data_IF_940496315710
#
_entry.id   IF_940496315710
#
_cell.length_a   1.000
_cell.length_b   1.000
_cell.length_c   1.000
_cell.angle_alpha   90.00
_cell.angle_beta   90.00
_cell.angle_gamma   90.00
#
_symmetry.space_group_name_H-M   'P 1'
#
loop_
_entity.id
_entity.type
_entity.pdbx_description
1 polymer ?
#
# COMPACT_ATOMS: atom_id res chain seq x y z
N UNK A 1 5.06 8.61 1.27
CA UNK A 1 4.63 8.39 2.76
C UNK A 1 5.08 7.21 2.70
N UNK A 2 6.01 6.38 3.64
CA UNK A 2 6.66 5.18 4.21
C UNK A 2 7.39 5.32 4.73
N UNK A 3 8.33 5.78 5.11
CA UNK A 3 9.50 5.65 5.73
C UNK A 3 8.95 5.78 7.01
N UNK A 4 9.25 5.04 8.04
CA UNK A 4 8.50 5.16 9.77
C UNK A 4 7.29 4.73 9.88
N UNK A 5 6.73 3.95 8.52
CA UNK A 5 5.14 3.81 9.07
C UNK A 5 5.31 2.61 9.39
N UNK A 6 3.92 2.05 9.78
CA UNK A 6 3.90 0.52 10.08
C UNK A 6 3.74 -0.51 8.35
N UNK A 7 4.72 -1.78 8.78
CA UNK A 7 4.06 -2.65 7.49
C UNK A 7 2.78 -2.81 7.89
N UNK A 8 2.23 -2.89 6.88
CA UNK A 8 0.67 -2.98 6.40
C UNK A 8 0.59 -4.42 6.04
N UNK A 9 1.34 -5.19 5.39
CA UNK A 9 1.53 -6.43 4.67
C UNK A 9 1.63 -7.63 5.60
N UNK A 10 2.14 -7.70 7.08
CA UNK A 10 1.94 -8.29 7.74
C UNK A 10 2.21 -9.75 8.11
N UNK A 11 2.64 -10.14 6.87
CA UNK A 11 3.26 -11.56 6.90
C UNK A 11 3.38 -12.45 7.45
N UNK A 12 2.71 -13.45 8.02
CA UNK A 12 2.91 -14.46 9.34
C UNK A 12 4.38 -15.38 9.08
N UNK A 13 5.67 -15.08 10.19
CA UNK A 13 6.74 -15.67 10.19
C UNK A 13 7.59 -15.05 9.02
N UNK A 14 7.04 -13.98 8.48
CA UNK A 14 7.76 -13.09 7.68
C UNK A 14 8.01 -11.60 8.27
N UNK A 15 7.37 -11.12 8.44
CA UNK A 15 7.39 -9.66 8.87
C UNK A 15 8.26 -9.21 10.02
N UNK A 16 9.18 -8.40 9.87
CA UNK A 16 9.91 -7.92 11.24
C UNK A 16 9.32 -6.81 11.51
N UNK A 17 8.60 -6.66 11.26
CA UNK A 17 7.43 -4.83 11.77
C UNK A 17 8.56 -3.52 12.41
N UNK A 18 10.19 -4.12 11.19
CA UNK A 18 10.70 -3.05 11.61
C UNK A 18 10.19 -1.90 10.19
N UNK A 19 10.10 -0.48 11.37
CA UNK A 19 9.69 0.77 10.89
C UNK A 19 10.43 1.65 10.19
N UNK A 20 12.13 1.44 10.29
CA UNK A 20 12.75 2.04 9.21
C UNK A 20 13.36 1.19 8.15
N UNK A 21 12.91 0.14 7.74
CA UNK A 21 12.79 -0.25 6.46
C UNK A 21 11.58 -0.42 5.38
N UNK A 22 10.83 0.25 6.69
CA UNK A 22 9.21 0.55 5.41
C UNK A 22 9.57 1.10 4.21
N UNK A 23 8.48 0.64 3.30
CA UNK A 23 8.63 1.52 1.84
C UNK A 23 7.50 1.31 1.56
N UNK A 24 7.24 1.77 0.08
CA UNK A 24 6.00 1.66 -0.47
C UNK A 24 6.45 0.39 -1.72
N UNK A 25 5.67 -0.41 -1.49
CA UNK A 25 5.26 -1.93 -1.67
C UNK A 25 4.33 -1.79 -3.15
N UNK A 26 4.52 -1.76 -4.27
CA UNK A 26 4.05 -2.11 -5.37
C UNK A 26 3.29 -2.95 -5.62
N UNK A 27 2.19 -3.39 -6.35
CA UNK A 27 0.99 -4.34 -6.58
C UNK A 27 1.89 -5.28 -7.68
N UNK A 28 1.65 -6.79 -7.44
CA UNK A 28 2.65 -7.35 -8.72
C UNK A 28 1.47 -7.95 -9.88
N UNK A 29 0.33 -7.47 -9.55
CA UNK A 29 -0.90 -7.83 -10.56
C UNK A 29 -1.26 -6.98 -11.64
N UNK A 30 -1.47 -7.70 -12.65
CA UNK A 30 -1.68 -7.04 -14.11
C UNK A 30 -3.19 -5.92 -13.99
N UNK A 31 -3.85 -6.33 -13.48
CA UNK A 31 -5.15 -5.62 -13.48
C UNK A 31 -4.80 -4.51 -12.61
N UNK A 32 -3.60 -3.87 -11.87
CA UNK A 32 -3.00 -2.91 -11.13
C UNK A 32 -2.14 -2.25 -12.27
N UNK A 33 -2.02 -2.53 -13.19
CA UNK A 33 -0.95 -1.82 -14.04
C UNK A 33 0.29 -2.02 -14.32
N UNK A 34 0.63 -3.07 -13.86
CA UNK A 34 2.07 -3.90 -13.11
C UNK A 34 2.02 -4.96 -14.86
N UNK A 35 3.11 -4.32 -15.70
CA UNK A 35 3.45 -5.06 -16.84
C UNK A 35 5.15 -5.20 -17.34
N UNK A 36 5.98 -6.45 -17.38
CA UNK A 36 7.52 -6.04 -17.35
C UNK A 36 7.96 -5.36 -16.48
N UNK A 37 8.71 -4.32 -17.08
CA UNK A 37 9.97 -3.66 -16.01
C UNK A 37 9.21 -2.48 -15.41
N UNK A 38 7.84 -2.01 -15.95
CA UNK A 38 6.53 -1.23 -15.72
C UNK A 38 6.32 -1.49 -14.14
N UNK A 39 6.13 -0.77 -12.60
CA UNK A 39 5.71 -1.09 -11.37
C UNK A 39 4.13 -1.20 -11.74
N UNK A 40 3.47 -1.26 -10.72
CA UNK A 40 1.63 -1.01 -10.91
C UNK A 40 1.87 0.47 -10.58
N UNK A 41 0.79 1.01 -10.84
CA UNK A 41 0.18 2.11 -10.82
C UNK A 41 0.20 2.39 -8.93
N UNK A 42 0.40 4.05 -8.69
CA UNK A 42 1.41 4.10 -7.28
C UNK A 42 0.12 3.95 -6.54
N UNK A 43 -1.20 4.42 -6.22
CA UNK A 43 -2.43 3.99 -5.92
C UNK A 43 -2.93 2.34 -5.71
N UNK A 44 -1.99 1.46 -6.01
CA UNK A 44 -1.79 -0.08 -6.06
C UNK A 44 -0.47 0.14 -5.40
N UNK A 45 0.00 0.47 -3.81
CA UNK A 45 0.82 0.37 -3.48
C UNK A 45 0.54 -0.05 -1.62
N UNK A 46 1.06 -0.76 -0.99
CA UNK A 46 0.96 -1.13 0.13
C UNK A 46 2.49 -0.58 1.41
N UNK A 47 2.69 0.14 2.53
CA UNK A 47 3.59 0.21 3.39
C UNK A 47 3.68 -1.71 3.96
N UNK A 48 5.11 -1.60 3.45
CA UNK A 48 5.81 -2.91 3.46
C UNK A 48 7.12 -2.80 4.17
N UNK A 49 7.81 -3.74 5.34
CA UNK A 49 9.22 -3.90 5.63
C UNK A 49 9.57 -4.23 4.34
N UNK A 50 11.11 -4.56 4.77
CA UNK A 50 12.25 -5.18 3.33
C UNK A 50 11.92 -6.14 3.42
N UNK A 51 11.69 -7.21 4.66
CA UNK A 51 11.32 -8.78 4.67
C UNK A 51 9.62 -8.87 4.06
N UNK A 52 8.64 -8.36 4.39
CA UNK A 52 7.79 -8.73 3.25
C UNK A 52 7.60 -8.05 1.79
N UNK A 53 8.64 -6.87 1.58
CA UNK A 53 8.21 -6.53 0.27
C UNK A 53 9.44 -7.72 -0.29
N UNK A 54 10.87 -8.08 0.20
CA UNK A 54 11.03 -9.35 -0.50
C UNK A 54 10.55 -10.33 -0.92
N UNK A 55 9.52 -11.18 0.29
CA UNK A 55 8.73 -11.84 -0.01
C UNK A 55 7.41 -11.84 -1.13
N UNK A 56 6.90 -10.70 -0.96
CA UNK A 56 5.71 -10.40 -2.12
C UNK A 56 6.29 -10.46 -3.82
N UNK A 57 7.85 -10.05 -3.77
CA UNK A 57 8.08 -9.56 -4.96
C UNK A 57 8.80 -10.96 -5.23
N UNK A 58 9.42 -11.69 -4.52
CA UNK A 58 10.38 -13.04 -5.23
C UNK A 58 10.15 -13.99 -4.61
N UNK A 59 9.07 -14.14 -2.90
CA UNK A 59 9.37 -15.36 -2.14
C UNK A 59 8.44 -16.42 -2.92
N UNK A 60 8.79 -17.46 -2.38
CA UNK A 60 8.70 -18.49 -3.51
C UNK A 60 6.96 -18.97 -2.91
N UNK A 61 5.80 -18.46 -2.43
CA UNK A 61 4.17 -18.51 -2.00
C UNK A 61 3.63 -18.52 -3.34
N UNK A 62 2.61 -19.21 -3.64
CA UNK A 62 1.64 -19.18 -4.87
C UNK A 62 1.49 -17.75 -4.69
N UNK A 63 1.07 -17.54 -6.33
CA UNK A 63 0.50 -16.16 -6.43
C UNK A 63 -0.47 -15.75 -6.35
N UNK A 64 -1.70 -16.51 -5.83
CA UNK A 64 -3.04 -16.32 -5.21
C UNK A 64 -2.46 -15.98 -3.59
N UNK A 65 -1.68 -16.28 -2.83
CA UNK A 65 -1.76 -16.13 -1.82
C UNK A 65 -0.83 -14.55 -1.53
N UNK A 66 0.09 -14.36 -2.27
CA UNK A 66 0.61 -13.14 -2.15
C UNK A 66 -0.12 -11.88 -3.11
N UNK A 67 -1.49 -12.23 -3.85
CA UNK A 67 -2.48 -11.52 -4.40
C UNK A 67 -3.19 -11.26 -2.97
N UNK A 68 -3.93 -12.12 -2.32
CA UNK A 68 -4.65 -12.01 -1.56
C UNK A 68 -3.80 -11.55 -0.27
N UNK A 69 -2.51 -11.67 0.32
CA UNK A 69 -2.25 -10.59 1.24
C UNK A 69 -1.57 -9.51 0.81
N UNK A 70 -1.61 -8.83 -0.52
CA UNK A 70 -1.60 -7.49 -0.99
C UNK A 70 -2.81 -7.15 -1.17
N UNK A 71 -3.83 -7.43 -1.09
CA UNK A 71 -5.32 -6.84 -1.19
C UNK A 71 -5.53 -6.45 0.47
N UNK A 72 -5.23 -7.39 0.94
CA UNK A 72 -5.78 -6.89 2.32
C UNK A 72 -4.91 -6.08 3.10
N UNK A 73 -3.62 -5.92 2.69
CA UNK A 73 -2.73 -4.89 3.32
C UNK A 73 -3.20 -3.57 2.38
N UNK A 74 -3.40 -3.65 1.30
CA UNK A 74 -4.30 -2.50 0.22
C UNK A 74 -5.40 -2.00 1.13
N UNK A 75 -5.96 -2.72 1.29
CA UNK A 75 -7.51 -2.33 2.25
C UNK A 75 -7.06 -0.98 3.44
N UNK A 76 -6.47 -2.01 4.04
CA UNK A 76 -5.74 -1.14 5.53
C UNK A 76 -5.07 0.13 4.91
N UNK A 77 -3.94 -0.34 3.92
CA UNK A 77 -3.19 0.90 3.24
C UNK A 77 -4.39 2.35 2.99
N UNK A 78 -5.83 1.88 2.49
CA UNK A 78 -6.27 2.83 2.00
C UNK A 78 -7.43 3.30 3.21
N UNK A 79 -7.45 2.71 4.45
CA UNK A 79 -7.56 3.70 5.41
C UNK A 79 -6.24 4.47 6.47
N UNK A 80 -5.49 4.02 6.33
CA UNK A 80 -4.14 4.88 6.37
C UNK A 80 -4.49 5.99 5.88
N UNK A 81 -4.52 6.05 4.26
CA UNK A 81 -4.69 7.02 3.45
C UNK A 81 -5.96 8.27 3.90
N UNK A 82 -7.25 7.60 4.05
CA UNK A 82 -8.12 8.42 4.84
C UNK A 82 -7.45 9.25 6.47
N UNK A 83 -7.02 7.86 7.12
CA UNK A 83 -6.83 9.05 8.24
C UNK A 83 -5.48 10.10 7.94
N UNK A 84 -4.41 9.93 7.28
CA UNK A 84 -3.36 11.21 6.47
C UNK A 84 -3.91 11.94 6.17
N UNK A 85 -5.14 12.05 4.78
CA UNK A 85 -5.85 12.92 4.54
C UNK A 85 -6.53 13.89 4.83
N UNK A 86 -7.39 13.27 6.07
CA UNK A 86 -8.36 14.33 7.14
C UNK A 86 -7.41 14.69 8.67
N UNK A 87 -6.51 14.34 9.05
CA UNK A 87 -5.68 14.51 10.18
C UNK A 87 -4.92 15.81 9.53
N UNK A 88 -5.34 17.14 10.58
CA UNK A 88 -5.26 18.04 10.44
C UNK A 88 -3.45 18.42 10.72
N UNK A 89 -2.74 17.94 11.48
CA UNK A 89 -1.28 17.76 11.69
C UNK A 89 -0.44 16.72 10.58
N UNK A 90 -1.07 16.10 9.68
CA UNK A 90 -0.24 15.59 9.27
C UNK A 90 0.41 16.76 8.06
N UNK A 91 1.70 16.19 7.20
CA UNK A 91 2.13 17.58 6.57
C UNK A 91 1.35 17.79 5.11
N UNK A 92 1.52 18.80 4.93
CA UNK A 92 0.43 19.33 3.88
C UNK A 92 0.71 18.23 2.72
N UNK A 93 2.49 17.83 2.09
CA UNK A 93 2.26 17.13 1.17
C UNK A 93 1.86 15.83 1.26
N UNK A 94 1.46 15.09 2.29
CA UNK A 94 1.04 14.00 2.87
C UNK A 94 -0.06 13.54 2.57
N UNK A 95 -0.99 14.63 3.32
CA UNK A 95 -2.20 15.01 2.94
C UNK A 95 -3.35 14.97 1.72
N UNK A 96 -2.10 15.81 0.63
CA UNK A 96 -2.48 15.76 -0.94
C UNK A 96 -1.89 14.69 -1.45
N UNK A 97 -0.97 13.72 -0.82
CA UNK A 97 -0.38 12.67 -1.66
C UNK A 97 -1.30 11.29 -1.57
N UNK A 98 -2.23 11.77 -0.45
CA UNK A 98 -3.52 10.64 0.40
C UNK A 98 -4.43 10.80 0.08
N UNK A 99 -4.60 12.11 -0.39
CA UNK A 99 -6.13 12.51 -1.04
C UNK A 99 -6.14 11.94 -2.77
N UNK A 100 -5.37 12.14 -3.37
CA UNK A 100 -4.49 11.91 -4.99
C UNK A 100 -5.02 10.15 -4.69
N UNK A 101 -4.39 9.58 -4.12
CA UNK A 101 -4.17 8.01 -4.20
C UNK A 101 -5.39 7.79 -3.91
N UNK A 102 -6.48 8.01 -3.19
CA UNK A 102 -8.11 7.99 -2.88
C UNK A 102 -8.45 8.41 -3.80
N UNK A 103 -8.25 9.59 -4.87
CA UNK A 103 -9.52 10.15 -5.93
C UNK A 103 -8.95 9.13 -6.72
N UNK A 104 -8.12 8.39 -7.07
CA UNK A 104 -7.04 7.26 -8.47
C UNK A 104 -7.84 6.20 -7.86
N UNK A 105 -8.78 6.07 -6.85
CA UNK A 105 -9.36 4.78 -6.30
C UNK A 105 -10.35 4.87 -5.89
N UNK A 106 -11.55 5.93 -6.27
CA UNK A 106 -12.67 6.34 -6.37
C UNK A 106 -13.39 6.10 -5.36
N UNK A 107 -12.17 6.30 -3.88
CA UNK A 107 -12.10 6.18 -2.29
C UNK A 107 -12.47 7.16 -1.80
N UNK A 108 -12.39 8.94 -2.20
CA UNK A 108 -12.53 9.78 -1.45
C UNK A 108 -14.11 10.22 -0.97
N UNK A 109 -14.13 10.46 0.51
CA UNK A 109 -14.92 10.36 1.03
C UNK A 109 -16.64 11.23 0.44
N UNK A 110 -16.46 11.95 -0.61
CA UNK A 110 -17.36 12.70 -1.45
C UNK A 110 -17.91 12.14 -2.44
N UNK A 111 -17.08 10.88 -3.00
CA UNK A 111 -17.82 9.80 -4.50
C UNK A 111 -19.07 8.96 -3.84
N UNK A 112 -19.62 9.29 -2.71
CA UNK A 112 -20.51 8.70 -2.15
C UNK A 112 -21.61 9.18 -2.20
N UNK A 113 -22.08 10.54 -3.03
CA UNK A 113 -22.99 11.38 -3.33
C UNK A 113 -23.91 10.78 -3.89
N UNK A 114 -25.42 10.73 -3.67
CA UNK A 114 -26.82 9.74 -4.05
C UNK A 114 -26.61 10.53 -5.76
#
# INVERSE_FOLDING_TARGET
MARGMPCLLRVPGICTQDRATVVCCHSNLSIHGKAGARKADDQYSVWGCAACHRWLDQGPAPCAQKAAAFMAAHLAQVLEWRAIAFDGSSAPRDRAAAAWALDRLNATLGALQP
#
